data_IF_968192150276
#
_entry.id   IF_968192150276
#
_cell.length_a   1.000
_cell.length_b   1.000
_cell.length_c   1.000
_cell.angle_alpha   90.00
_cell.angle_beta   90.00
_cell.angle_gamma   90.00
#
_symmetry.space_group_name_H-M   'P 1'
#
loop_
_entity.id
_entity.type
_entity.pdbx_description
1 polymer ?
#
# COMPACT_ATOMS: atom_id res chain seq x y z
N UNK A 1 -29.30 -9.26 24.20
CA UNK A 1 -28.34 -9.50 23.12
C UNK A 1 -27.74 -8.54 23.97
N UNK A 2 -26.42 -9.22 24.45
CA UNK A 2 -25.87 -8.00 25.38
C UNK A 2 -24.61 -7.32 24.81
N UNK A 3 -24.35 -5.84 25.22
CA UNK A 3 -23.35 -5.16 24.49
C UNK A 3 -21.91 -6.08 24.57
N UNK A 4 -21.48 -6.47 25.69
CA UNK A 4 -20.22 -7.36 25.50
C UNK A 4 -20.09 -8.49 24.02
N UNK A 5 -21.49 -9.09 23.86
CA UNK A 5 -21.52 -10.06 22.87
C UNK A 5 -21.43 -8.95 21.61
N UNK A 6 -22.01 -7.87 21.27
CA UNK A 6 -21.64 -7.20 20.25
C UNK A 6 -20.31 -6.46 19.65
N UNK A 7 -19.45 -6.40 21.30
CA UNK A 7 -18.66 -6.04 20.61
C UNK A 7 -16.93 -7.68 20.60
N UNK A 8 -17.68 -8.13 21.15
CA UNK A 8 -16.77 -9.58 20.67
C UNK A 8 -17.08 -10.09 19.37
N UNK A 9 -18.24 -10.13 19.02
CA UNK A 9 -18.16 -10.02 17.28
C UNK A 9 -17.98 -8.98 16.55
N UNK A 10 -17.63 -7.28 16.93
CA UNK A 10 -17.37 -6.43 16.14
C UNK A 10 -15.46 -6.44 16.42
N UNK A 11 -15.39 -7.05 17.67
CA UNK A 11 -14.01 -7.28 17.67
C UNK A 11 -13.18 -8.59 17.04
N UNK A 12 -14.28 -9.95 17.21
CA UNK A 12 -13.25 -10.92 16.82
C UNK A 12 -13.19 -11.20 14.80
N UNK A 13 -12.70 -12.45 14.90
CA UNK A 13 -11.72 -12.83 14.07
C UNK A 13 -12.11 -13.16 12.50
N UNK A 14 -13.66 -12.28 12.91
CA UNK A 14 -14.88 -12.99 11.27
C UNK A 14 -14.72 -11.33 11.09
N UNK A 15 -14.80 -10.03 11.30
CA UNK A 15 -14.60 -8.92 10.72
C UNK A 15 -13.22 -8.73 10.34
N UNK A 16 -12.10 -9.11 10.78
CA UNK A 16 -10.70 -8.97 9.86
C UNK A 16 -10.77 -9.08 8.55
N UNK A 17 -11.56 -10.44 8.13
CA UNK A 17 -11.87 -11.17 7.17
C UNK A 17 -12.61 -10.61 5.86
N UNK A 18 -13.88 -9.58 6.98
CA UNK A 18 -14.78 -8.50 5.89
C UNK A 18 -14.32 -7.15 5.48
N UNK A 19 -13.20 -6.90 6.53
CA UNK A 19 -12.96 -5.08 6.35
C UNK A 19 -12.24 -5.20 5.75
N UNK A 20 -11.00 -6.13 4.81
CA UNK A 20 -10.09 -6.42 3.47
C UNK A 20 -11.50 -6.16 2.56
N UNK A 21 -12.25 -6.05 2.32
CA UNK A 21 -13.20 -5.92 1.45
C UNK A 21 -14.42 -4.57 1.71
N UNK A 22 -14.27 -4.38 2.95
CA UNK A 22 -15.50 -3.63 3.48
C UNK A 22 -14.78 -1.83 3.13
N UNK A 23 -13.68 -2.34 4.00
CA UNK A 23 -12.75 -0.42 3.79
C UNK A 23 -12.78 0.23 2.82
N UNK A 24 -13.00 -0.60 1.32
CA UNK A 24 -13.14 0.57 0.63
C UNK A 24 -14.51 1.58 -0.04
N UNK A 25 -15.46 1.10 1.08
CA UNK A 25 -17.06 1.01 0.49
C UNK A 25 -17.70 1.46 2.25
N UNK A 26 -16.58 1.30 3.09
CA UNK A 26 -17.53 1.45 4.48
C UNK A 26 -17.81 3.36 4.72
N UNK A 27 -16.62 3.68 4.25
CA UNK A 27 -16.61 5.34 4.48
C UNK A 27 -17.59 6.08 3.42
N UNK A 28 -17.72 5.70 2.52
CA UNK A 28 -19.06 6.10 1.71
C UNK A 28 -19.92 5.87 2.11
N UNK A 29 -20.61 4.76 2.47
CA UNK A 29 -21.82 4.49 3.00
C UNK A 29 -22.24 5.28 4.08
N UNK A 30 -21.37 4.82 5.20
CA UNK A 30 -21.30 5.97 6.60
C UNK A 30 -21.88 7.39 6.28
N UNK A 31 -21.00 7.80 5.43
CA UNK A 31 -21.04 9.08 5.08
C UNK A 31 -22.41 9.63 4.39
N UNK A 32 -22.87 8.84 3.67
CA UNK A 32 -24.29 8.92 3.17
C UNK A 32 -25.48 8.66 3.99
N UNK A 33 -25.11 7.92 5.16
CA UNK A 33 -26.00 7.27 6.32
C UNK A 33 -25.98 8.47 7.03
N UNK A 34 -24.90 8.71 7.65
CA UNK A 34 -24.84 9.99 8.49
C UNK A 34 -25.43 11.22 7.86
N UNK A 35 -25.04 11.70 6.81
CA UNK A 35 -25.74 13.08 6.13
C UNK A 35 -27.51 12.62 6.20
N UNK A 36 -28.10 11.56 6.05
CA UNK A 36 -29.11 10.90 5.75
C UNK A 36 -29.95 10.95 7.12
N UNK A 37 -28.90 10.79 8.50
CA UNK A 37 -29.31 10.58 9.40
C UNK A 37 -29.75 12.33 10.34
N UNK A 38 -28.77 13.15 9.74
CA UNK A 38 -28.63 14.51 9.84
C UNK A 38 -29.47 15.32 9.76
N UNK A 39 -29.81 15.08 8.35
CA UNK A 39 -31.27 15.78 7.30
C UNK A 39 -32.30 15.26 7.73
N UNK A 40 -32.77 13.97 8.45
CA UNK A 40 -34.01 13.61 8.86
C UNK A 40 -34.02 14.26 10.59
N UNK A 41 -32.85 14.20 11.32
CA UNK A 41 -33.35 14.68 12.59
C UNK A 41 -33.53 16.22 12.75
N UNK A 42 -33.03 16.91 11.55
CA UNK A 42 -33.03 18.40 11.42
C UNK A 42 -34.61 19.24 11.15
N UNK A 43 -34.83 17.81 10.02
CA UNK A 43 -36.49 17.92 9.37
C UNK A 43 -37.38 17.45 10.66
N UNK A 44 -37.03 16.15 11.58
CA UNK A 44 -37.59 16.00 12.84
C UNK A 44 -37.83 17.44 13.55
N UNK A 45 -36.62 17.79 14.10
CA UNK A 45 -36.76 18.49 14.89
C UNK A 45 -37.49 20.39 14.46
N UNK A 46 -37.25 20.40 13.38
CA UNK A 46 -38.26 21.54 12.74
C UNK A 46 -39.15 21.41 13.07
N UNK A 47 -40.14 20.53 12.96
CA UNK A 47 -41.63 20.35 12.82
C UNK A 47 -41.81 19.77 14.50
N UNK A 48 -41.09 19.61 15.21
CA UNK A 48 -41.44 19.64 16.52
C UNK A 48 -41.22 20.64 17.24
N UNK A 49 -39.91 21.28 16.99
CA UNK A 49 -40.00 23.02 17.89
C UNK A 49 -41.22 24.03 17.01
N UNK A 50 -41.32 24.08 15.74
CA UNK A 50 -42.69 24.63 15.46
C UNK A 50 -44.14 24.46 15.84
N UNK A 51 -44.39 22.93 15.82
CA UNK A 51 -46.00 22.12 16.14
C UNK A 51 -46.25 22.75 17.73
N UNK A 52 -44.79 23.34 18.56
CA UNK A 52 -45.30 23.58 20.45
C UNK A 52 -45.49 24.96 20.09
N UNK A 53 -44.44 25.66 19.12
CA UNK A 53 -45.17 27.08 19.61
C UNK A 53 -43.95 28.13 18.68
N UNK A 54 -44.64 29.13 17.87
CA UNK A 54 -44.22 30.29 16.77
C UNK A 54 -42.30 30.28 17.06
N UNK A 55 -42.19 30.52 18.81
CA UNK A 55 -40.97 31.33 19.35
C UNK A 55 -39.79 30.20 19.11
N UNK A 56 -40.74 28.66 19.71
CA UNK A 56 -40.11 27.68 19.61
C UNK A 56 -39.78 27.08 18.51
N UNK A 57 -39.98 27.11 17.39
CA UNK A 57 -39.61 27.12 16.11
C UNK A 57 -38.28 28.09 15.97
N UNK A 58 -38.45 29.69 16.00
CA UNK A 58 -37.26 29.80 15.72
C UNK A 58 -36.65 30.12 16.42
N UNK A 59 -36.53 29.41 17.50
CA UNK A 59 -35.26 29.12 18.26
C UNK A 59 -34.50 27.59 18.01
N UNK A 60 -35.47 27.15 17.75
CA UNK A 60 -35.03 25.26 16.72
C UNK A 60 -34.53 25.52 15.38
N UNK A 61 -34.80 26.79 14.95
CA UNK A 61 -34.17 26.83 13.43
C UNK A 61 -32.61 27.34 14.09
N UNK A 62 -32.17 28.30 15.05
CA UNK A 62 -31.40 28.59 15.51
C UNK A 62 -30.10 27.08 15.96
N UNK A 63 -31.09 26.21 16.83
CA UNK A 63 -30.56 25.25 17.07
C UNK A 63 -29.73 24.64 15.82
N UNK A 64 -30.92 24.24 14.85
CA UNK A 64 -30.51 23.07 13.87
C UNK A 64 -29.42 24.09 13.05
N UNK A 65 -29.32 25.03 12.62
CA UNK A 65 -28.13 25.84 11.90
C UNK A 65 -26.57 25.59 12.99
N UNK A 66 -26.70 25.56 14.50
CA UNK A 66 -25.38 25.05 15.18
C UNK A 66 -25.13 23.89 15.55
N UNK A 67 -26.12 22.91 15.52
CA UNK A 67 -26.34 21.36 15.87
C UNK A 67 -26.18 21.02 14.52
N UNK A 68 -26.54 20.85 13.42
CA UNK A 68 -26.86 21.03 12.13
C UNK A 68 -25.23 20.75 11.82
N UNK A 69 -24.87 22.15 11.59
CA UNK A 69 -23.46 21.93 11.13
C UNK A 69 -22.04 21.50 12.09
N UNK A 70 -22.39 21.64 13.46
CA UNK A 70 -21.28 21.02 14.00
C UNK A 70 -21.48 18.87 13.54
N UNK A 71 -22.41 18.94 13.84
CA UNK A 71 -22.99 17.36 13.23
C UNK A 71 -22.26 16.74 12.22
N UNK A 72 -22.26 17.93 10.64
CA UNK A 72 -21.48 17.48 9.78
C UNK A 72 -19.98 17.32 10.14
N UNK A 73 -19.98 18.79 10.97
CA UNK A 73 -18.63 18.39 11.05
C UNK A 73 -17.99 17.20 11.98
N UNK A 74 -18.48 16.94 12.86
CA UNK A 74 -18.04 15.63 13.99
C UNK A 74 -18.43 14.65 12.78
N UNK A 75 -19.26 14.12 11.92
CA UNK A 75 -19.23 13.35 10.74
C UNK A 75 -18.10 13.28 10.02
N UNK A 76 -17.64 14.63 9.57
CA UNK A 76 -16.23 14.35 8.94
C UNK A 76 -14.62 14.06 9.47
N UNK A 77 -15.12 14.33 10.92
CA UNK A 77 -13.94 14.02 11.86
C UNK A 77 -13.87 12.74 11.95
N UNK A 78 -14.98 11.69 12.02
CA UNK A 78 -15.20 10.24 12.60
C UNK A 78 -14.75 9.49 11.23
N UNK A 79 -15.58 10.19 9.61
CA UNK A 79 -15.13 9.34 8.69
C UNK A 79 -13.63 9.74 8.28
N UNK A 80 -12.92 10.55 8.58
CA UNK A 80 -11.49 11.26 8.50
C UNK A 80 -10.44 9.84 9.66
N UNK A 81 -11.30 9.98 11.02
CA UNK A 81 -10.33 9.40 11.52
C UNK A 81 -10.35 7.82 11.09
N UNK A 82 -11.38 6.67 10.62
CA UNK A 82 -11.91 5.72 10.17
C UNK A 82 -10.64 5.83 9.17
N UNK A 83 -10.71 6.65 7.84
CA UNK A 83 -9.90 6.70 7.02
C UNK A 83 -8.49 6.39 7.22
N UNK A 84 -7.85 7.12 8.54
CA UNK A 84 -6.63 7.06 9.02
C UNK A 84 -6.58 5.53 9.70
N UNK A 85 -7.51 5.43 9.70
CA UNK A 85 -7.14 3.90 11.36
C UNK A 85 -6.91 2.61 10.54
N UNK A 86 -8.60 2.73 9.14
CA UNK A 86 -8.19 1.83 8.48
C UNK A 86 -6.26 1.78 7.71
N UNK A 87 -6.05 2.80 7.34
CA UNK A 87 -4.78 3.02 6.49
C UNK A 87 -3.48 2.85 7.67
N UNK A 88 -3.30 3.25 8.68
CA UNK A 88 -2.29 2.44 9.59
C UNK A 88 -2.70 1.36 9.77
N UNK A 89 -3.86 0.71 9.73
CA UNK A 89 -4.21 -1.19 9.91
C UNK A 89 -3.12 -1.34 8.88
N UNK A 90 -3.38 -0.92 7.56
CA UNK A 90 -3.32 -1.72 6.13
C UNK A 90 -1.59 -1.30 6.28
N UNK A 91 -1.20 -0.71 6.77
CA UNK A 91 0.31 -0.20 6.82
C UNK A 91 1.35 -0.95 7.73
N UNK A 92 0.43 -1.11 9.07
CA UNK A 92 0.76 -2.35 9.85
C UNK A 92 1.06 -3.52 9.70
N UNK A 93 0.30 -3.94 8.56
CA UNK A 93 -0.14 -5.43 8.17
C UNK A 93 1.30 -5.30 7.03
N UNK A 94 1.33 -4.65 6.19
CA UNK A 94 2.18 -4.37 5.38
C UNK A 94 4.27 -4.83 5.79
N UNK A 95 4.23 -3.94 6.89
CA UNK A 95 5.40 -3.67 7.99
C UNK A 95 5.94 -5.39 8.81
N UNK A 96 5.33 -6.22 8.79
CA UNK A 96 4.96 -7.28 9.48
C UNK A 96 5.05 -8.69 7.94
N UNK A 97 4.72 -8.29 6.50
CA UNK A 97 5.02 -9.47 6.01
C UNK A 97 6.45 -8.99 5.47
N UNK A 98 7.18 -7.56 5.45
CA UNK A 98 8.09 -7.19 5.38
C UNK A 98 9.24 -7.51 6.20
N UNK A 99 8.76 -7.38 7.22
CA UNK A 99 9.36 -7.89 8.56
C UNK A 99 9.82 -9.54 8.64
N UNK A 100 8.96 -10.32 8.11
CA UNK A 100 8.74 -11.60 7.83
C UNK A 100 10.05 -11.92 7.14
N UNK A 101 9.46 -11.17 5.32
CA UNK A 101 10.67 -11.09 4.55
C UNK A 101 11.95 -11.43 4.45
N UNK A 102 12.09 -10.31 5.42
CA UNK A 102 13.23 -9.77 5.71
C UNK A 102 14.18 -10.70 6.96
N UNK A 103 13.43 -11.11 7.72
CA UNK A 103 13.77 -11.87 8.68
C UNK A 103 13.67 -13.36 7.85
N UNK A 104 13.48 -13.91 6.79
CA UNK A 104 13.47 -15.02 6.11
C UNK A 104 14.62 -14.77 5.03
N UNK A 105 14.73 -14.10 4.71
CA UNK A 105 16.14 -13.38 3.85
C UNK A 105 17.48 -13.60 4.73
N UNK A 106 17.96 -12.82 5.23
CA UNK A 106 18.73 -12.79 6.79
C UNK A 106 19.11 -14.77 6.85
N UNK A 107 17.56 -15.17 7.64
CA UNK A 107 18.30 -16.68 7.48
C UNK A 107 18.40 -17.55 6.61
N UNK A 108 17.83 -17.39 5.13
CA UNK A 108 18.84 -18.33 3.98
C UNK A 108 20.07 -17.56 3.51
N UNK A 109 20.46 -16.32 3.85
CA UNK A 109 21.79 -15.41 3.41
C UNK A 109 22.52 -16.32 4.61
N UNK A 110 22.24 -16.24 5.49
CA UNK A 110 23.30 -17.00 6.88
C UNK A 110 23.23 -18.47 6.48
N UNK A 111 22.30 -19.12 6.34
CA UNK A 111 22.66 -20.71 5.69
C UNK A 111 23.41 -20.96 4.58
N UNK A 112 23.18 -20.12 3.60
CA UNK A 112 24.21 -20.07 2.37
C UNK A 112 25.73 -20.12 3.11
N UNK A 113 25.76 -18.92 4.21
CA UNK A 113 27.52 -18.46 3.99
C UNK A 113 27.56 -19.49 4.77
N UNK A 114 27.08 -20.73 6.06
CA UNK A 114 27.29 -22.00 6.76
C UNK A 114 27.75 -22.72 6.00
N UNK A 115 26.72 -23.46 4.40
CA UNK A 115 27.07 -24.73 3.67
C UNK A 115 28.79 -24.04 2.84
N UNK A 116 28.65 -22.66 2.80
CA UNK A 116 29.99 -22.14 2.32
C UNK A 116 31.31 -22.42 2.66
N UNK A 117 30.93 -21.64 4.31
CA UNK A 117 31.88 -22.50 5.27
C UNK A 117 32.71 -24.05 5.33
N UNK A 118 31.48 -24.68 5.38
CA UNK A 118 31.84 -26.27 5.63
C UNK A 118 32.02 -26.70 4.27
N UNK A 119 31.95 -26.22 2.81
CA UNK A 119 32.76 -26.72 2.03
C UNK A 119 34.22 -25.92 1.87
N UNK A 120 34.81 -24.77 2.73
CA UNK A 120 36.10 -24.66 2.43
C UNK A 120 36.75 -25.50 3.48
N UNK A 121 36.67 -25.94 4.57
CA UNK A 121 37.35 -27.25 5.66
C UNK A 121 37.61 -28.04 4.59
N UNK A 122 36.85 -28.41 3.79
CA UNK A 122 37.61 -30.26 2.73
C UNK A 122 38.39 -29.38 1.72
N UNK A 123 38.74 -28.49 0.87
CA UNK A 123 39.70 -28.02 0.52
C UNK A 123 40.99 -27.75 0.77
N UNK A 124 41.08 -27.11 1.90
CA UNK A 124 43.01 -27.13 2.80
C UNK A 124 43.09 -28.53 3.30
N UNK A 125 42.18 -29.31 3.65
CA UNK A 125 43.02 -31.00 3.64
C UNK A 125 43.30 -31.77 2.84
N UNK A 126 42.86 -31.32 1.22
CA UNK A 126 43.22 -32.01 0.26
C UNK A 126 44.83 -31.11 0.24
N UNK A 127 45.33 -29.89 -0.02
CA UNK A 127 46.38 -29.12 -0.43
C UNK A 127 47.75 -29.52 0.16
N UNK A 128 47.91 -29.91 1.71
CA UNK A 128 48.89 -30.89 2.18
C UNK A 128 49.47 -31.94 1.85
N UNK A 129 48.80 -32.49 0.88
CA UNK A 129 48.96 -34.30 0.45
C UNK A 129 50.32 -33.81 -0.92
N UNK A 130 49.89 -32.78 -1.77
CA UNK A 130 51.23 -32.50 -2.84
C UNK A 130 52.08 -31.95 -2.40
N UNK A 131 52.85 -32.63 -1.24
CA UNK A 131 54.80 -32.13 -1.87
C UNK A 131 56.02 -32.48 -2.39
N UNK A 132 55.28 -32.86 -3.91
CA UNK A 132 55.97 -33.00 -4.99
C UNK A 132 57.59 -32.40 -5.10
N UNK A 133 58.65 -33.00 -5.21
CA UNK A 133 60.30 -32.51 -5.07
C UNK A 133 60.26 -31.63 -5.92
N UNK A 134 60.65 -29.95 -6.67
CA UNK A 134 60.96 -29.00 -6.87
C UNK A 134 61.30 -29.51 -8.27
N UNK A 135 61.68 -30.11 -9.40
CA UNK A 135 62.05 -30.32 -11.07
C UNK A 135 61.03 -30.39 -11.62
N UNK A 136 60.27 -29.21 -12.21
CA UNK A 136 60.23 -28.98 -13.76
C UNK A 136 59.85 -27.96 -14.15
N UNK A 137 60.72 -27.23 -15.05
CA UNK A 137 60.62 -26.15 -15.79
C UNK A 137 59.35 -24.86 -16.28
N UNK A 138 59.83 -23.72 -15.90
CA UNK A 138 58.29 -22.84 -16.38
C UNK A 138 58.28 -22.84 -18.16
N UNK A 139 57.25 -22.82 -18.74
CA UNK A 139 57.38 -22.68 -20.12
C UNK A 139 56.81 -20.68 -20.27
N UNK A 140 57.80 -20.16 -21.23
CA UNK A 140 57.90 -18.65 -21.54
C UNK A 140 56.21 -18.11 -21.73
N UNK A 141 56.15 -17.20 -21.54
CA UNK A 141 54.68 -16.50 -22.24
C UNK A 141 54.87 -15.57 -23.09
N UNK A 142 53.69 -16.37 -24.29
CA UNK A 142 53.85 -15.45 -25.64
C UNK A 142 52.61 -14.78 -25.68
N UNK A 143 53.47 -13.82 -26.25
CA UNK A 143 52.89 -12.28 -26.76
C UNK A 143 52.11 -11.92 -27.12
N UNK A 144 50.97 -10.69 -27.05
CA UNK A 144 50.27 -10.07 -27.71
C UNK A 144 50.40 -10.12 -29.27
N UNK A 145 48.91 -10.36 -29.55
CA UNK A 145 48.83 -10.13 -31.33
C UNK A 145 47.64 -9.20 -31.10
N UNK A 146 47.50 -8.01 -31.66
CA UNK A 146 46.90 -7.28 -32.05
C UNK A 146 46.05 -7.15 -32.75
N UNK A 147 45.12 -6.57 -32.44
CA UNK A 147 43.89 -6.30 -33.43
C UNK A 147 43.83 -5.96 -34.61
N UNK A 148 42.65 -6.19 -36.17
CA UNK A 148 42.32 -5.64 -36.86
C UNK A 148 40.19 -5.66 -36.84
N UNK A 149 39.89 -5.01 -37.38
CA UNK A 149 38.10 -4.38 -37.39
C UNK A 149 38.12 -4.50 -38.84
N UNK A 150 37.28 -3.97 -39.55
CA UNK A 150 35.70 -4.08 -39.39
C UNK A 150 34.55 -4.68 -39.85
N UNK A 151 33.49 -4.91 -40.25
CA UNK A 151 32.43 -4.50 -41.16
C UNK A 151 31.10 -5.14 -40.58
N UNK A 152 30.07 -3.34 -41.02
CA UNK A 152 28.80 -3.63 -40.17
C UNK A 152 27.73 -3.84 -41.45
N UNK A 153 27.27 -4.62 -41.04
CA UNK A 153 25.61 -4.80 -42.02
C UNK A 153 24.33 -4.49 -41.60
N UNK A 154 23.65 -4.32 -41.86
CA UNK A 154 22.96 -3.24 -41.65
C UNK A 154 21.39 -4.45 -41.51
N UNK A 155 20.11 -4.40 -40.58
CA UNK A 155 18.70 -3.99 -40.13
C UNK A 155 18.51 -4.94 -40.90
N UNK A 156 16.56 -5.57 -40.58
CA UNK A 156 16.37 -4.93 -39.20
C UNK A 156 15.54 -6.44 -38.62
N UNK A 157 14.62 -6.05 -37.45
CA UNK A 157 13.53 -6.49 -36.62
C UNK A 157 13.01 -6.49 -35.76
N UNK A 158 12.04 -5.77 -35.19
CA UNK A 158 11.35 -5.58 -34.01
C UNK A 158 10.95 -5.04 -32.84
N UNK A 159 10.58 -3.65 -33.23
CA UNK A 159 9.24 -3.48 -32.45
C UNK A 159 9.80 -2.78 -30.84
N UNK A 160 9.82 -1.35 -30.86
CA UNK A 160 9.90 -0.45 -30.10
C UNK A 160 8.18 0.05 -29.32
N UNK A 161 7.95 0.16 -28.27
CA UNK A 161 7.17 1.40 -28.13
C UNK A 161 7.42 2.86 -28.03
N UNK A 162 7.64 3.71 -29.07
CA UNK A 162 7.52 5.52 -28.67
C UNK A 162 6.26 5.97 -28.65
N UNK A 163 5.62 6.46 -27.23
CA UNK A 163 4.82 7.54 -27.41
C UNK A 163 4.96 8.30 -26.31
N UNK A 164 5.93 9.07 -26.54
CA UNK A 164 5.85 10.43 -25.75
C UNK A 164 4.60 11.40 -26.48
N UNK A 165 4.05 11.66 -25.68
CA UNK A 165 3.36 13.22 -26.01
C UNK A 165 2.52 14.10 -25.13
N UNK A 166 3.10 15.33 -24.60
CA UNK A 166 2.68 16.39 -23.91
C UNK A 166 1.13 16.87 -24.27
N UNK A 167 0.81 17.81 -23.04
CA UNK A 167 -0.26 18.75 -23.12
C UNK A 167 -0.87 19.38 -24.13
N UNK A 168 -2.21 18.98 -24.03
CA UNK A 168 -3.37 21.02 -24.04
C UNK A 168 -3.44 21.04 -25.45
N UNK A 169 -5.14 21.83 -25.12
CA UNK A 169 -6.36 21.79 -26.37
C UNK A 169 -6.04 23.22 -27.43
N UNK A 170 -7.24 23.07 -28.06
CA UNK A 170 -8.27 24.23 -28.24
C UNK A 170 -9.75 23.91 -28.88
N UNK A 171 -10.89 24.77 -28.11
CA UNK A 171 -12.00 24.75 -28.47
C UNK A 171 -12.46 26.01 -29.27
N UNK A 172 -13.63 26.65 -29.72
CA UNK A 172 -14.71 26.03 -30.24
C UNK A 172 -14.87 26.57 -31.80
N UNK A 173 -15.86 25.82 -32.75
CA UNK A 173 -16.54 26.82 -33.79
C UNK A 173 -17.63 25.98 -33.87
N UNK A 174 -19.04 27.12 -33.66
CA UNK A 174 -19.97 27.12 -34.50
C UNK A 174 -20.82 26.14 -34.74
N UNK A 175 -21.59 25.80 -33.89
CA UNK A 175 -23.52 25.15 -34.34
C UNK A 175 -24.34 25.90 -33.77
N UNK A 176 -24.61 27.19 -34.45
CA UNK A 176 -26.16 27.79 -34.26
C UNK A 176 -26.60 27.51 -35.43
#
# INVERSE_FOLDING_TARGET
MTLDDLKKLLTGKVLFRLDSILSPRLVPMLYAVGLAAILLWAVSHLFLTFGASFGNGLWGLLEIAIFGLLSVILLRIVCEALLVYFKAHETAADNFERARLSTSLLDEVRDAIHDLAEHEESDYTEADEYITPATDPVPPPFAADKATPPTIDAEPTGRGPRRTAKRTPPTPKDML
#
